data_IF_374413968750
#
_entry.id   IF_374413968750
#
_cell.length_a   1.000
_cell.length_b   1.000
_cell.length_c   1.000
_cell.angle_alpha   90.00
_cell.angle_beta   90.00
_cell.angle_gamma   90.00
#
_symmetry.space_group_name_H-M   'P 1'
#
loop_
_entity.id
_entity.type
_entity.pdbx_description
1 polymer ?
#
# COMPACT_ATOMS: atom_id res chain seq x y z
N UNK A 1 -9.49 -6.02 7.88
CA UNK A 1 -8.60 -6.31 7.56
C UNK A 1 -7.95 -5.38 5.90
N UNK A 2 -7.56 -4.97 6.09
CA UNK A 2 -6.97 -4.10 4.91
C UNK A 2 -5.45 -4.53 4.58
N UNK A 3 -5.47 -4.73 2.32
CA UNK A 3 -4.31 -4.30 2.26
C UNK A 3 -3.78 -3.79 1.79
N UNK A 4 -2.84 -3.07 1.22
CA UNK A 4 -2.70 -1.88 0.58
C UNK A 4 -1.90 -1.86 -0.62
N UNK A 5 -1.86 -1.60 -1.51
CA UNK A 5 -0.43 -2.07 -2.77
C UNK A 5 0.09 -0.62 -2.64
N UNK A 6 1.83 -0.68 -1.82
CA UNK A 6 2.51 0.64 -1.99
C UNK A 6 2.96 0.57 -2.89
N UNK A 7 3.20 2.12 -4.05
CA UNK A 7 4.20 2.35 -4.62
C UNK A 7 5.51 2.98 -4.20
N UNK A 8 6.86 2.22 -4.38
CA UNK A 8 7.47 3.08 -3.76
C UNK A 8 7.96 3.69 -4.75
N UNK A 9 8.83 4.98 -4.97
CA UNK A 9 9.49 5.26 -6.13
C UNK A 9 10.76 6.27 -5.07
N UNK A 10 12.14 5.84 -6.18
CA UNK A 10 13.26 6.10 -5.20
C UNK A 10 14.06 6.88 -5.67
N UNK A 11 14.35 7.67 -5.06
CA UNK A 11 14.67 9.21 -5.16
C UNK A 11 16.43 9.09 -5.12
N UNK A 12 17.51 9.88 -4.82
CA UNK A 12 18.87 9.79 -4.72
C UNK A 12 18.89 9.89 -3.31
N UNK A 13 18.15 10.71 -2.96
CA UNK A 13 18.42 10.71 -0.96
C UNK A 13 16.89 9.96 -0.24
N UNK A 14 15.98 10.21 -0.96
CA UNK A 14 14.82 9.58 -0.05
C UNK A 14 13.57 8.60 -1.29
N UNK A 15 12.94 8.65 -0.50
CA UNK A 15 11.88 7.32 -1.52
C UNK A 15 10.31 8.09 -0.97
N UNK A 16 9.93 8.16 -2.17
CA UNK A 16 8.30 8.93 -2.20
C UNK A 16 7.17 7.38 -2.21
N UNK A 17 6.15 7.56 -1.33
CA UNK A 17 5.66 6.29 -1.09
C UNK A 17 3.80 6.35 -1.72
N UNK A 18 3.13 5.98 -2.40
CA UNK A 18 1.96 6.43 -2.57
C UNK A 18 0.86 5.02 -2.32
N UNK A 19 -0.15 5.04 -2.21
CA UNK A 19 -1.12 3.75 -2.19
C UNK A 19 -1.40 3.88 -3.55
N UNK A 20 -1.40 2.40 -4.29
CA UNK A 20 -1.55 2.56 -5.98
C UNK A 20 -2.64 1.60 -5.70
N UNK A 21 -3.20 1.15 -4.61
CA UNK A 21 -4.34 0.19 -4.79
C UNK A 21 -5.09 -0.47 -3.13
N UNK A 22 -5.86 -0.57 -2.92
CA UNK A 22 -6.05 -1.34 -1.43
C UNK A 22 -7.26 -2.55 -2.34
N UNK A 23 -7.44 -3.35 -1.17
CA UNK A 23 -8.30 -4.42 -0.99
C UNK A 23 -8.15 -5.17 -0.04
N UNK A 24 -9.62 -5.96 0.56
CA UNK A 24 -9.44 -6.63 2.00
C UNK A 24 -9.25 -7.93 1.25
N UNK A 25 -8.93 -8.62 0.51
CA UNK A 25 -8.23 -9.78 0.48
C UNK A 25 -7.34 -10.21 -0.38
N UNK A 26 -6.62 -11.25 0.44
CA UNK A 26 -4.87 -10.83 0.22
C UNK A 26 -4.50 -12.04 -1.48
N UNK A 27 -5.37 -12.31 -1.66
CA UNK A 27 -4.98 -12.96 -2.74
C UNK A 27 -5.54 -12.25 -4.09
N UNK A 28 -6.37 -11.25 -3.85
CA UNK A 28 -6.65 -9.83 -5.24
C UNK A 28 -5.49 -9.31 -4.63
N UNK A 29 -5.29 -9.01 -3.86
CA UNK A 29 -3.54 -8.08 -3.30
C UNK A 29 -2.61 -8.81 -4.12
N UNK A 30 -2.34 -9.79 -4.11
CA UNK A 30 -1.45 -10.62 -4.62
C UNK A 30 -1.63 -10.52 -6.21
N UNK A 31 -2.47 -10.39 -7.05
CA UNK A 31 -3.08 -10.39 -8.27
C UNK A 31 -2.31 -9.06 -8.73
N UNK A 32 -3.02 -8.01 -7.71
CA UNK A 32 -2.77 -6.66 -7.88
C UNK A 32 -1.45 -5.78 -8.08
N UNK A 33 -0.90 -6.70 -7.01
CA UNK A 33 0.44 -6.62 -7.30
C UNK A 33 1.54 -6.99 -8.28
N UNK A 34 1.14 -8.17 -8.92
CA UNK A 34 2.16 -8.73 -9.94
C UNK A 34 1.16 -8.04 -11.06
N UNK A 35 0.35 -7.64 -11.30
CA UNK A 35 0.30 -6.53 -12.17
C UNK A 35 0.76 -5.07 -12.39
N UNK A 36 0.42 -4.83 -11.66
CA UNK A 36 1.96 -3.77 -11.30
C UNK A 36 3.47 -3.52 -11.92
N UNK A 37 3.59 -4.97 -11.31
CA UNK A 37 4.92 -5.62 -11.38
C UNK A 37 5.14 -5.64 -13.61
N UNK A 38 3.91 -6.27 -13.45
CA UNK A 38 4.25 -6.52 -15.07
C UNK A 38 4.15 -5.58 -16.01
N UNK A 39 3.74 -4.23 -15.69
CA UNK A 39 3.54 -3.11 -16.45
C UNK A 39 4.79 -2.19 -15.93
N UNK A 40 5.32 -2.32 -15.06
CA UNK A 40 5.92 -1.07 -14.37
C UNK A 40 7.30 -1.09 -15.33
N UNK A 41 8.06 -0.52 -15.78
CA UNK A 41 9.22 -0.30 -16.24
C UNK A 41 10.44 0.49 -15.85
N UNK A 42 10.20 1.31 -14.75
CA UNK A 42 11.12 2.01 -14.26
C UNK A 42 11.56 1.24 -13.05
N UNK A 43 13.19 1.21 -13.12
CA UNK A 43 13.72 0.51 -11.76
C UNK A 43 13.57 0.94 -10.48
N UNK A 44 13.43 2.05 -10.45
CA UNK A 44 13.33 3.04 -9.45
C UNK A 44 11.91 2.71 -8.90
N UNK A 45 11.05 2.15 -9.49
CA UNK A 45 9.84 1.83 -8.65
C UNK A 45 9.60 0.33 -8.04
N UNK A 46 9.01 0.30 -6.90
CA UNK A 46 8.77 -0.98 -6.42
C UNK A 46 7.86 -0.65 -5.94
N UNK A 47 7.26 -2.30 -6.15
CA UNK A 47 5.79 -2.57 -5.12
C UNK A 47 5.66 -3.51 -4.26
N UNK A 48 4.94 -3.27 -3.05
CA UNK A 48 4.82 -4.32 -2.21
C UNK A 48 3.37 -4.12 -1.69
N UNK A 49 3.02 -5.51 -0.84
CA UNK A 49 2.01 -5.31 0.12
C UNK A 49 2.15 -5.16 1.50
N UNK A 50 1.35 -4.16 1.97
CA UNK A 50 0.90 -3.78 3.56
C UNK A 50 -0.07 -4.17 4.33
N UNK A 51 -0.18 -4.83 4.99
CA UNK A 51 -1.18 -5.29 5.85
C UNK A 51 -1.51 -4.45 6.69
N UNK A 52 -2.44 -3.27 7.11
CA UNK A 52 -3.26 -2.81 7.30
C UNK A 52 -4.55 -2.96 8.29
N UNK A 53 -4.14 -2.78 9.99
CA UNK A 53 -5.19 -2.93 10.53
C UNK A 53 -5.51 -1.96 11.09
N UNK A 54 -7.29 -1.55 10.87
CA UNK A 54 -7.57 -0.11 11.35
C UNK A 54 -7.55 -0.22 13.01
N UNK A 55 -7.14 1.08 13.29
CA UNK A 55 -7.36 1.15 14.73
C UNK A 55 -8.45 1.79 15.08
N UNK A 56 -9.82 1.43 14.70
CA UNK A 56 -10.85 2.25 14.83
C UNK A 56 -10.91 2.72 15.77
N UNK A 57 -11.22 1.87 17.32
CA UNK A 57 -11.57 2.74 18.14
C UNK A 57 -10.67 3.52 18.98
N UNK A 58 -10.02 3.67 18.05
CA UNK A 58 -9.17 4.56 18.87
C UNK A 58 -9.63 5.91 18.05
N UNK A 59 -9.63 6.44 17.15
CA UNK A 59 -10.07 7.22 17.02
C UNK A 59 -10.97 7.80 17.10
N UNK A 60 -11.73 7.12 17.57
CA UNK A 60 -13.46 7.10 17.75
C UNK A 60 -13.07 8.22 19.16
N UNK A 61 -12.75 7.66 20.16
CA UNK A 61 -12.43 8.09 21.02
C UNK A 61 -12.08 8.84 21.87
N UNK A 62 -10.87 8.98 20.62
CA UNK A 62 -9.97 10.54 20.88
C UNK A 62 -11.19 11.43 20.58
N UNK A 63 -11.96 11.43 19.51
CA UNK A 63 -12.64 12.46 19.00
C UNK A 63 -13.49 12.96 20.18
N UNK A 64 -14.11 11.90 21.00
CA UNK A 64 -15.09 12.57 21.66
C UNK A 64 -14.92 13.22 22.81
N UNK A 65 -13.69 13.31 22.82
CA UNK A 65 -12.82 13.86 23.71
C UNK A 65 -13.74 15.13 23.80
#
# INVERSE_FOLDING_TARGET
MMYLIIKEIKLSNTSIYNVASFTDNLDKASDILQGYNLIEKEEDVVYSIVKYEQPLKLEREATNG
#
